data_IF_085694718571
#
_entry.id   IF_085694718571
#
_cell.length_a   1.000
_cell.length_b   1.000
_cell.length_c   1.000
_cell.angle_alpha   90.00
_cell.angle_beta   90.00
_cell.angle_gamma   90.00
#
_symmetry.space_group_name_H-M   'P 1'
#
loop_
_entity.id
_entity.type
_entity.pdbx_description
1 polymer ?
#
# COMPACT_ATOMS: atom_id res chain seq x y z
N UNK A 1 18.87 -8.53 -8.72
CA UNK A 1 17.31 -8.17 -8.48
C UNK A 1 16.91 -8.90 -7.11
N UNK A 2 15.27 -9.07 -6.77
CA UNK A 2 15.37 -9.82 -6.32
C UNK A 2 14.91 -11.18 -6.72
N UNK A 3 15.07 -12.44 -6.39
CA UNK A 3 14.98 -13.76 -6.52
C UNK A 3 13.24 -14.12 -5.93
N UNK A 4 12.81 -14.92 -6.58
CA UNK A 4 11.38 -16.02 -6.19
C UNK A 4 10.99 -17.53 -6.80
N UNK A 5 11.07 -18.27 -5.45
CA UNK A 5 10.96 -19.55 -5.59
C UNK A 5 9.30 -19.66 -6.01
N UNK A 6 9.43 -20.75 -7.34
CA UNK A 6 8.01 -20.44 -7.61
C UNK A 6 7.83 -22.11 -8.44
N UNK A 7 6.50 -22.48 -8.31
CA UNK A 7 6.21 -23.81 -8.79
C UNK A 7 5.23 -23.46 -10.43
N UNK A 8 5.41 -24.35 -11.26
CA UNK A 8 4.44 -24.82 -12.07
C UNK A 8 3.15 -25.32 -11.91
N UNK A 9 2.64 -25.58 -12.85
CA UNK A 9 1.38 -26.56 -12.79
C UNK A 9 1.62 -27.90 -12.32
N UNK A 10 2.81 -28.83 -12.70
CA UNK A 10 3.11 -29.70 -12.30
C UNK A 10 3.61 -30.12 -11.08
N UNK A 11 3.94 -29.08 -10.35
CA UNK A 11 4.93 -28.79 -8.81
C UNK A 11 5.97 -29.03 -9.53
N UNK A 12 7.14 -28.86 -10.63
CA UNK A 12 8.33 -28.23 -10.68
C UNK A 12 9.00 -27.45 -10.44
N UNK A 13 9.69 -26.88 -9.25
CA UNK A 13 10.10 -25.53 -8.91
C UNK A 13 11.48 -25.12 -9.63
N UNK A 14 11.49 -23.60 -9.61
CA UNK A 14 12.26 -23.08 -9.91
C UNK A 14 12.98 -21.66 -9.28
N UNK A 15 13.91 -21.13 -8.58
CA UNK A 15 14.49 -19.82 -8.72
C UNK A 15 14.37 -18.82 -9.86
N UNK A 16 13.56 -17.84 -9.82
CA UNK A 16 13.72 -16.53 -11.11
C UNK A 16 13.93 -15.60 -10.41
N UNK A 17 13.85 -14.81 -10.87
CA UNK A 17 14.13 -13.28 -10.27
C UNK A 17 12.59 -12.80 -10.72
N UNK A 18 12.59 -11.52 -10.15
CA UNK A 18 11.23 -10.54 -10.27
C UNK A 18 12.00 -9.20 -10.16
N UNK A 19 11.22 -7.80 -10.90
CA UNK A 19 10.86 -6.48 -10.23
C UNK A 19 9.68 -6.11 -10.58
N UNK A 20 9.28 -5.03 -10.04
CA UNK A 20 8.40 -4.01 -9.91
C UNK A 20 8.43 -3.36 -11.29
N UNK A 21 6.91 -3.61 -11.79
CA UNK A 21 6.89 -3.32 -12.71
C UNK A 21 6.78 -1.30 -12.52
N UNK A 22 7.28 -0.45 -13.41
CA UNK A 22 7.21 1.01 -13.27
C UNK A 22 6.40 1.68 -13.46
N UNK A 23 5.46 2.43 -12.60
CA UNK A 23 4.27 2.65 -13.49
C UNK A 23 4.82 4.12 -13.69
N UNK A 24 4.22 4.52 -15.05
CA UNK A 24 4.26 6.29 -15.56
C UNK A 24 4.28 6.99 -14.70
N UNK A 25 5.10 7.88 -14.46
CA UNK A 25 4.95 9.06 -13.64
C UNK A 25 3.68 9.74 -13.86
N UNK A 26 3.45 10.14 -12.45
CA UNK A 26 2.36 11.51 -12.77
C UNK A 26 2.60 12.67 -13.36
N UNK A 27 1.93 13.53 -13.85
CA UNK A 27 1.76 14.53 -14.13
C UNK A 27 2.44 15.53 -13.25
N UNK A 28 3.52 16.63 -13.69
CA UNK A 28 4.26 17.13 -12.80
C UNK A 28 3.39 18.43 -12.66
N UNK A 29 2.87 18.65 -11.02
CA UNK A 29 2.17 19.95 -10.78
C UNK A 29 3.24 21.14 -11.23
N UNK A 30 2.61 22.35 -11.77
CA UNK A 30 2.97 23.32 -12.17
C UNK A 30 3.09 23.93 -14.07
N UNK A 31 3.54 25.09 -13.55
CA UNK A 31 3.35 25.10 -15.83
C UNK A 31 5.03 24.59 -15.90
N UNK A 32 4.53 24.40 -17.46
CA UNK A 32 5.73 23.96 -18.16
C UNK A 32 7.49 24.51 -18.18
N UNK A 33 8.32 24.02 -17.48
CA UNK A 33 9.62 24.46 -17.04
C UNK A 33 9.67 25.29 -15.59
N UNK A 34 8.58 25.09 -14.73
CA UNK A 34 8.57 25.61 -13.70
C UNK A 34 8.13 25.13 -12.60
N UNK A 35 8.61 24.89 -11.71
CA UNK A 35 8.73 24.18 -10.32
C UNK A 35 7.94 24.27 -9.54
N UNK A 36 7.08 23.37 -8.79
CA UNK A 36 6.26 24.06 -7.60
C UNK A 36 6.97 23.58 -6.34
N UNK A 37 7.11 24.32 -5.40
CA UNK A 37 7.80 23.97 -4.26
C UNK A 37 6.30 24.27 -2.97
N UNK A 38 5.87 22.88 -2.17
CA UNK A 38 5.19 23.11 -1.65
C UNK A 38 6.31 23.18 0.46
N UNK A 39 5.79 24.19 0.75
CA UNK A 39 6.40 24.91 2.29
C UNK A 39 5.35 24.65 3.48
N UNK A 40 6.10 24.53 4.74
CA UNK A 40 4.83 24.13 5.59
C UNK A 40 5.15 25.54 6.45
N UNK A 41 3.82 26.28 6.85
CA UNK A 41 4.18 27.52 7.34
C UNK A 41 3.66 27.26 8.51
N UNK A 42 3.58 28.39 9.67
CA UNK A 42 3.09 28.13 11.35
C UNK A 42 1.52 28.93 10.94
N UNK A 43 0.84 28.56 11.02
CA UNK A 43 -0.97 29.10 10.88
C UNK A 43 -1.35 29.60 12.00
N UNK A 44 -0.82 29.39 13.71
CA UNK A 44 -1.29 29.65 15.00
C UNK A 44 0.16 29.36 16.00
N UNK A 45 -0.42 29.73 17.00
CA UNK A 45 0.21 29.81 18.14
C UNK A 45 -0.56 29.55 19.36
N UNK A 46 -0.57 28.95 20.30
CA UNK A 46 -1.08 28.49 20.80
C UNK A 46 -2.32 29.27 21.58
N UNK A 47 -1.36 30.34 21.83
CA UNK A 47 -2.68 31.23 22.29
C UNK A 47 -3.53 31.86 21.20
N UNK A 48 -3.59 31.43 19.92
CA UNK A 48 -4.25 31.84 19.27
C UNK A 48 -5.35 30.39 18.56
N UNK A 49 -4.84 29.68 19.47
CA UNK A 49 -5.92 28.54 19.34
C UNK A 49 -7.68 29.18 20.02
N UNK A 50 -8.57 28.07 19.61
CA UNK A 50 -10.06 28.33 20.49
C UNK A 50 -10.08 28.51 21.98
N UNK A 51 -9.39 27.16 22.79
CA UNK A 51 -9.43 27.31 24.16
C UNK A 51 -8.87 28.45 25.01
N UNK A 52 -7.74 28.79 23.98
CA UNK A 52 -7.20 29.94 24.38
C UNK A 52 -8.50 31.23 24.80
N UNK A 53 -8.53 31.36 23.00
CA UNK A 53 -9.25 32.95 22.94
C UNK A 53 -10.61 32.49 23.90
N UNK A 54 -11.55 31.96 23.55
CA UNK A 54 -12.45 31.92 24.88
C UNK A 54 -12.13 31.84 26.66
N UNK A 55 -10.43 31.48 26.87
CA UNK A 55 -10.59 32.14 28.22
C UNK A 55 -10.35 33.30 28.12
N UNK A 56 -9.83 33.94 26.87
CA UNK A 56 -9.38 35.93 27.11
C UNK A 56 -10.37 36.67 26.95
N UNK A 57 -11.38 35.94 26.17
CA UNK A 57 -12.00 36.63 25.58
C UNK A 57 -13.81 36.48 25.66
N UNK A 58 -14.18 34.99 26.49
CA UNK A 58 -15.65 34.40 26.21
C UNK A 58 -15.70 33.75 25.23
N UNK A 59 -16.78 33.02 25.90
CA UNK A 59 -17.38 31.73 24.09
C UNK A 59 -17.60 32.66 23.11
N UNK A 60 -18.25 33.71 23.36
CA UNK A 60 -18.90 34.60 21.93
C UNK A 60 -17.45 35.79 21.97
N UNK A 61 -16.22 35.37 21.28
CA UNK A 61 -15.33 36.66 20.61
C UNK A 61 -15.04 36.42 19.22
N UNK A 62 -16.65 36.63 18.22
CA UNK A 62 -16.63 36.86 16.93
C UNK A 62 -16.36 38.66 16.75
N UNK A 63 -16.48 39.50 17.89
CA UNK A 63 -16.33 40.98 17.66
C UNK A 63 -14.58 41.18 17.54
N UNK A 64 -14.32 40.10 18.64
CA UNK A 64 -12.89 40.55 18.74
C UNK A 64 -11.80 40.07 17.59
N UNK A 65 -12.10 38.52 16.89
CA UNK A 65 -11.55 38.77 15.91
C UNK A 65 -11.55 40.04 14.51
N UNK A 66 -13.14 40.18 14.72
CA UNK A 66 -13.41 41.26 13.32
C UNK A 66 -12.30 42.49 13.77
N UNK A 67 -11.93 42.92 15.12
CA UNK A 67 -11.21 44.35 15.20
C UNK A 67 -10.21 44.34 15.53
N UNK A 68 -9.21 42.85 15.68
CA UNK A 68 -7.59 43.17 15.25
C UNK A 68 -7.26 41.71 15.56
N UNK A 69 -7.82 40.58 14.77
CA UNK A 69 -7.08 39.04 14.86
C UNK A 69 -6.62 39.08 16.02
N UNK A 70 -6.83 38.61 17.13
CA UNK A 70 -6.48 37.99 18.20
C UNK A 70 -5.75 36.21 18.39
N UNK A 71 -6.41 35.98 17.59
CA UNK A 71 -5.75 34.64 17.06
C UNK A 71 -4.35 34.59 16.13
N UNK A 72 -4.27 35.50 15.28
CA UNK A 72 -2.69 35.67 14.54
C UNK A 72 -2.18 36.87 15.39
N UNK A 73 -0.23 35.78 15.84
CA UNK A 73 0.27 36.16 16.48
C UNK A 73 1.41 36.56 15.01
N UNK A 74 0.92 38.03 14.52
CA UNK A 74 2.12 38.91 13.64
C UNK A 74 3.15 38.84 13.77
N UNK A 75 4.08 38.30 14.48
CA UNK A 75 5.23 38.06 14.59
C UNK A 75 6.07 36.32 14.39
N UNK A 76 4.95 35.63 14.51
CA UNK A 76 5.30 34.12 14.55
C UNK A 76 4.55 33.46 13.53
N UNK A 77 3.23 34.16 12.91
CA UNK A 77 2.19 33.21 11.80
C UNK A 77 3.39 33.62 10.52
N UNK A 78 3.02 33.03 9.67
CA UNK A 78 3.57 32.12 8.51
C UNK A 78 5.09 31.98 8.33
N UNK A 79 5.92 32.20 9.42
CA UNK A 79 7.05 31.56 9.58
C UNK A 79 6.99 30.03 8.88
N UNK A 80 8.14 29.96 7.72
CA UNK A 80 8.49 28.64 7.35
C UNK A 80 8.75 27.16 8.25
N UNK A 81 8.08 26.24 8.69
CA UNK A 81 8.87 25.16 9.08
C UNK A 81 9.67 24.38 8.27
N UNK A 82 10.65 24.17 9.26
CA UNK A 82 11.33 23.12 8.29
C UNK A 82 11.47 21.64 8.85
N UNK A 83 12.48 20.87 9.19
CA UNK A 83 12.44 19.27 9.78
C UNK A 83 11.76 19.80 11.18
N UNK A 84 10.92 19.05 11.85
CA UNK A 84 10.07 18.30 12.97
C UNK A 84 10.12 17.34 13.26
N UNK A 85 10.08 17.37 14.98
CA UNK A 85 10.22 16.23 15.55
C UNK A 85 9.01 15.94 15.98
N UNK A 86 7.89 14.78 16.22
CA UNK A 86 7.01 14.64 16.45
C UNK A 86 7.24 14.19 18.23
N UNK A 87 6.75 15.07 19.50
CA UNK A 87 6.37 14.81 20.78
C UNK A 87 5.02 14.29 21.10
N UNK A 88 4.74 13.71 22.40
CA UNK A 88 3.34 13.00 22.51
C UNK A 88 3.24 13.83 24.05
N UNK A 89 1.76 14.75 23.93
CA UNK A 89 1.73 15.16 25.37
C UNK A 89 0.99 14.49 25.99
N UNK A 90 0.72 14.53 27.20
CA UNK A 90 -0.59 13.98 28.12
C UNK A 90 -1.65 14.75 28.41
N UNK A 91 -2.51 14.23 28.55
CA UNK A 91 -3.74 15.14 29.01
C UNK A 91 -4.00 16.87 29.53
N UNK A 92 -2.70 17.10 30.37
CA UNK A 92 -2.20 17.88 30.79
C UNK A 92 -1.15 18.88 30.11
N UNK A 93 -0.65 18.43 28.87
CA UNK A 93 0.20 19.00 27.89
C UNK A 93 1.40 19.00 28.41
N UNK A 94 1.56 17.69 29.23
CA UNK A 94 3.03 17.67 29.61
C UNK A 94 3.70 16.83 28.87
N UNK A 95 5.35 16.21 28.50
CA UNK A 95 5.47 15.64 27.39
C UNK A 95 5.97 14.48 28.02
N UNK A 96 5.52 13.43 26.95
CA UNK A 96 5.11 12.26 27.11
C UNK A 96 6.52 11.40 27.44
N UNK A 97 7.30 10.60 28.48
CA UNK A 97 8.70 10.08 28.38
C UNK A 97 8.52 8.89 28.17
N UNK A 98 7.45 8.47 28.06
CA UNK A 98 7.21 6.53 27.75
C UNK A 98 6.69 6.57 26.70
N UNK A 99 7.54 5.52 25.60
CA UNK A 99 6.64 5.48 24.37
C UNK A 99 5.35 4.81 24.77
N UNK A 100 4.82 5.09 23.37
CA UNK A 100 3.23 4.96 23.64
C UNK A 100 2.91 3.83 23.26
N UNK A 101 2.12 2.98 24.13
CA UNK A 101 1.34 1.54 23.68
C UNK A 101 0.78 1.93 22.18
N UNK A 102 1.31 1.44 21.11
CA UNK A 102 0.59 1.07 19.89
C UNK A 102 -0.40 -0.37 19.87
N UNK A 103 -1.12 0.33 19.34
CA UNK A 103 -2.32 -0.89 19.28
C UNK A 103 -2.98 -0.89 17.77
N UNK A 104 -3.41 -1.78 17.37
CA UNK A 104 -4.05 -1.97 16.33
C UNK A 104 -5.66 -2.23 16.22
N UNK A 105 -6.04 -1.28 15.65
CA UNK A 105 -7.59 -0.82 15.32
C UNK A 105 -8.33 -1.14 13.93
N UNK A 106 -9.14 -2.68 14.02
CA UNK A 106 -9.02 -3.15 12.62
C UNK A 106 -10.77 -2.62 12.15
N UNK A 107 -10.77 -2.14 11.55
CA UNK A 107 -12.30 -1.40 10.50
C UNK A 107 -13.03 -2.28 9.76
N UNK A 108 -13.95 -2.66 9.60
CA UNK A 108 -14.66 -3.42 8.38
C UNK A 108 -14.91 -2.33 7.14
N UNK A 109 -15.33 -2.85 6.12
CA UNK A 109 -15.58 -1.88 5.14
C UNK A 109 -17.12 -0.80 5.02
N UNK A 110 -17.63 -0.81 6.39
CA UNK A 110 -18.28 0.51 6.67
C UNK A 110 -18.02 1.13 7.43
N UNK A 111 -16.67 1.37 8.20
CA UNK A 111 -16.00 1.72 8.70
C UNK A 111 -16.12 1.43 10.53
N UNK A 112 -16.94 0.43 10.60
CA UNK A 112 -16.59 0.12 12.45
C UNK A 112 -15.93 -1.14 12.32
N UNK A 113 -15.68 -0.53 13.73
CA UNK A 113 -14.51 -1.45 14.47
C UNK A 113 -14.69 -2.08 15.03
N UNK A 114 -14.47 -3.25 14.45
CA UNK A 114 -14.63 -4.94 14.21
C UNK A 114 -13.23 -5.46 15.37
N UNK A 115 -12.29 -5.20 15.68
CA UNK A 115 -11.03 -5.61 16.39
C UNK A 115 -10.14 -4.47 16.90
N UNK A 116 -9.77 -4.29 17.91
CA UNK A 116 -8.54 -3.63 18.94
C UNK A 116 -7.86 -4.64 19.46
N UNK A 117 -6.80 -4.73 19.13
CA UNK A 117 -5.27 -5.65 20.08
C UNK A 117 -3.88 -4.81 19.88
N UNK A 118 -3.07 -5.56 20.36
CA UNK A 118 -1.96 -5.46 19.95
C UNK A 118 -1.52 -5.71 18.79
N UNK A 119 -0.19 -5.02 18.40
CA UNK A 119 0.53 -5.18 16.70
C UNK A 119 0.95 -7.00 16.99
N UNK A 120 0.54 -7.69 16.26
CA UNK A 120 0.89 -9.18 15.53
C UNK A 120 1.88 -9.05 14.91
N UNK A 121 3.60 -9.37 15.08
CA UNK A 121 4.46 -9.77 13.87
C UNK A 121 4.10 -10.82 13.22
N UNK A 122 4.21 -10.83 11.83
CA UNK A 122 4.08 -10.90 10.71
C UNK A 122 5.49 -11.22 9.63
N UNK A 123 6.24 -12.88 10.24
CA UNK A 123 7.26 -12.82 9.33
C UNK A 123 6.99 -12.66 7.65
N UNK A 124 8.10 -12.49 6.83
CA UNK A 124 7.87 -12.89 5.48
C UNK A 124 7.73 -14.15 5.48
N UNK A 125 7.05 -14.49 3.74
CA UNK A 125 7.10 -16.42 3.51
C UNK A 125 7.30 -16.30 1.98
N UNK A 126 7.43 -15.31 1.49
CA UNK A 126 8.27 -15.11 -0.12
C UNK A 126 9.63 -15.34 -0.05
N UNK A 127 10.54 -16.67 -0.54
CA UNK A 127 11.67 -16.83 -0.41
C UNK A 127 12.08 -17.35 1.05
N UNK A 128 11.20 -17.83 1.82
CA UNK A 128 11.48 -18.49 3.37
C UNK A 128 11.77 -19.98 2.74
N UNK A 129 12.44 -20.10 2.49
CA UNK A 129 12.80 -21.93 1.97
C UNK A 129 11.71 -22.59 0.82
N UNK A 130 10.60 -22.64 1.25
CA UNK A 130 9.75 -23.26 0.58
C UNK A 130 9.30 -22.15 -0.67
N UNK A 131 8.47 -22.93 -2.18
CA UNK A 131 8.42 -21.80 -3.22
C UNK A 131 6.94 -21.76 -3.16
N UNK A 132 6.84 -20.43 -3.19
CA UNK A 132 5.24 -19.94 -3.75
C UNK A 132 4.80 -21.12 -4.69
N UNK A 133 3.03 -21.16 -4.51
CA UNK A 133 2.66 -22.61 -5.37
C UNK A 133 1.97 -21.68 -6.30
N UNK A 134 2.20 -22.69 -7.65
CA UNK A 134 1.35 -22.50 -8.15
C UNK A 134 -0.31 -23.63 -8.41
N UNK A 135 -1.55 -22.63 -7.96
CA UNK A 135 -2.22 -23.37 -7.28
C UNK A 135 -3.35 -23.47 -8.50
N UNK A 136 -4.18 -25.05 -8.24
CA UNK A 136 -5.56 -24.95 -9.46
C UNK A 136 -6.16 -24.32 -9.62
N UNK A 137 -6.49 -23.26 -9.03
CA UNK A 137 -7.42 -22.11 -8.90
C UNK A 137 -6.79 -21.42 -9.95
N UNK A 138 -7.22 -21.52 -11.33
CA UNK A 138 -7.27 -20.79 -12.93
C UNK A 138 -8.80 -20.03 -13.04
N UNK A 139 -8.72 -18.73 -13.23
CA UNK A 139 -9.73 -17.58 -13.36
C UNK A 139 -9.49 -16.84 -14.84
N UNK A 140 -10.59 -17.10 -15.41
CA UNK A 140 -11.05 -15.92 -16.50
C UNK A 140 -10.03 -14.68 -16.55
N UNK A 141 -9.13 -14.16 -17.26
CA UNK A 141 -8.81 -12.84 -17.04
C UNK A 141 -9.02 -11.47 -16.91
N UNK A 142 -10.79 -11.82 -18.08
CA UNK A 142 -11.50 -10.53 -17.60
C UNK A 142 -12.34 -10.75 -16.71
N UNK A 143 -12.33 -12.07 -15.48
CA UNK A 143 -12.92 -12.15 -14.39
C UNK A 143 -12.18 -11.21 -13.37
N UNK A 144 -11.32 -11.51 -13.12
CA UNK A 144 -10.06 -11.16 -11.92
C UNK A 144 -9.94 -9.78 -12.46
N UNK A 145 -9.80 -8.87 -13.17
CA UNK A 145 -9.48 -7.97 -13.47
C UNK A 145 -10.72 -6.94 -13.41
N UNK A 146 -11.69 -7.59 -13.35
CA UNK A 146 -12.99 -6.69 -12.77
C UNK A 146 -13.49 -7.17 -11.06
N UNK A 147 -13.17 -8.19 -10.77
CA UNK A 147 -13.33 -8.48 -8.89
C UNK A 147 -12.06 -7.98 -8.28
N UNK A 148 -10.66 -7.85 -8.82
CA UNK A 148 -9.71 -7.44 -7.85
C UNK A 148 -8.96 -6.02 -8.47
N UNK A 149 -8.73 -5.25 -6.65
CA UNK A 149 -8.16 -3.98 -7.16
C UNK A 149 -6.65 -4.62 -7.36
N UNK A 150 -5.63 -4.48 -8.16
CA UNK A 150 -4.27 -4.63 -8.01
C UNK A 150 -3.89 -3.51 -7.22
N UNK A 151 -2.99 -3.86 -6.56
CA UNK A 151 -2.01 -2.49 -5.95
C UNK A 151 -0.79 -2.45 -6.82
N UNK A 152 0.25 -3.69 -6.87
CA UNK A 152 1.63 -4.22 -7.65
C UNK A 152 1.48 -5.00 -8.65
N UNK A 153 2.56 -4.84 -9.27
CA UNK A 153 3.10 -6.08 -10.65
C UNK A 153 4.03 -5.81 -10.68
N UNK A 154 4.62 -7.85 -9.94
CA UNK A 154 5.95 -7.87 -10.82
C UNK A 154 6.52 -8.88 -11.98
N UNK A 155 7.10 -7.96 -12.97
CA UNK A 155 7.82 -9.10 -14.21
C UNK A 155 8.66 -10.35 -13.62
N UNK A 156 8.54 -11.20 -13.58
CA UNK A 156 8.98 -12.66 -13.56
C UNK A 156 9.55 -12.62 -15.17
N UNK A 157 11.24 -12.61 -14.72
CA UNK A 157 12.22 -12.54 -15.25
C UNK A 157 13.17 -14.02 -15.46
N UNK A 158 13.50 -14.70 -16.63
CA UNK A 158 14.53 -15.00 -16.67
C UNK A 158 15.81 -15.35 -16.33
N UNK A 159 16.47 -15.92 -16.11
CA UNK A 159 18.27 -15.92 -15.73
C UNK A 159 19.19 -16.31 -16.55
N UNK A 160 18.91 -17.33 -17.25
CA UNK A 160 19.19 -18.59 -18.29
C UNK A 160 18.19 -19.28 -19.20
N UNK A 161 19.07 -19.79 -19.81
CA UNK A 161 17.90 -20.54 -20.89
C UNK A 161 17.19 -21.45 -20.46
N UNK A 162 17.29 -22.44 -18.91
CA UNK A 162 16.22 -23.23 -18.40
C UNK A 162 15.28 -22.50 -17.70
N UNK A 163 15.25 -21.58 -17.21
CA UNK A 163 14.27 -20.61 -16.70
C UNK A 163 13.53 -19.86 -18.02
N UNK A 164 14.08 -19.54 -18.77
CA UNK A 164 13.24 -18.79 -19.94
C UNK A 164 12.35 -20.03 -20.05
N UNK A 165 12.73 -21.43 -20.45
CA UNK A 165 11.56 -22.36 -21.50
C UNK A 165 11.04 -22.69 -20.69
N UNK A 166 11.19 -22.60 -19.15
CA UNK A 166 9.92 -22.80 -17.88
C UNK A 166 9.49 -21.21 -17.66
N UNK A 167 9.55 -20.65 -18.16
CA UNK A 167 8.67 -19.34 -17.77
C UNK A 167 7.79 -19.02 -18.90
N UNK A 168 8.25 -19.72 -20.15
CA UNK A 168 7.50 -19.50 -21.19
C UNK A 168 6.39 -20.18 -21.59
N UNK A 169 6.75 -21.40 -21.02
CA UNK A 169 5.82 -22.38 -20.86
C UNK A 169 4.50 -22.00 -20.39
N UNK A 170 4.79 -21.51 -19.37
CA UNK A 170 4.01 -21.26 -18.40
C UNK A 170 3.09 -19.87 -18.63
N UNK A 171 3.83 -19.32 -19.19
CA UNK A 171 2.78 -17.56 -19.91
C UNK A 171 2.47 -18.16 -21.10
N UNK A 172 2.73 -18.92 -21.94
CA UNK A 172 2.25 -19.94 -22.65
C UNK A 172 1.13 -20.48 -22.72
N UNK A 173 0.88 -21.43 -22.01
CA UNK A 173 -0.22 -21.95 -21.09
C UNK A 173 -1.50 -20.94 -20.63
N UNK A 174 -0.81 -20.04 -20.27
CA UNK A 174 -1.82 -19.02 -19.51
C UNK A 174 -2.72 -18.29 -20.35
N UNK A 175 -1.75 -17.78 -21.27
CA UNK A 175 -2.27 -16.66 -22.80
C UNK A 175 -3.29 -17.63 -23.64
N UNK A 176 -3.23 -18.64 -24.01
CA UNK A 176 -3.77 -19.75 -24.70
C UNK A 176 -5.20 -20.23 -24.15
N UNK A 177 -4.94 -20.00 -22.74
CA UNK A 177 -6.31 -19.98 -21.78
C UNK A 177 -6.95 -18.94 -21.55
N UNK A 178 -6.43 -17.85 -22.07
CA UNK A 178 -6.79 -16.79 -21.45
C UNK A 178 -7.55 -16.48 -20.27
N UNK A 179 -6.95 -17.30 -19.12
CA UNK A 179 -6.58 -17.25 -17.66
C UNK A 179 -5.73 -17.01 -16.77
N UNK A 180 -6.14 -16.22 -15.61
CA UNK A 180 -4.98 -16.14 -14.82
C UNK A 180 -4.83 -16.95 -13.67
N UNK A 181 -3.84 -17.96 -13.21
CA UNK A 181 -3.64 -18.56 -11.79
C UNK A 181 -3.53 -17.61 -10.90
N UNK A 182 -4.29 -18.21 -9.71
CA UNK A 182 -3.51 -17.75 -8.22
C UNK A 182 -2.61 -18.47 -7.79
N UNK A 183 -1.09 -17.82 -7.48
CA UNK A 183 -0.05 -17.94 -6.47
C UNK A 183 -0.60 -18.01 -5.06
N UNK A 184 -0.16 -18.68 -4.43
CA UNK A 184 -0.33 -18.82 -2.63
C UNK A 184 1.62 -19.17 -2.10
N UNK A 185 1.47 -18.78 -0.85
CA UNK A 185 2.49 -19.18 0.16
C UNK A 185 2.05 -20.38 0.96
N UNK A 186 3.18 -20.60 1.52
CA UNK A 186 2.84 -22.00 2.73
C UNK A 186 2.90 -23.59 1.80
N UNK A 187 3.03 -24.30 2.93
CA UNK A 187 2.85 -25.79 2.34
C UNK A 187 1.95 -26.18 1.12
N UNK A 188 0.48 -25.22 1.62
CA UNK A 188 -0.59 -26.02 0.56
C UNK A 188 -0.71 -24.69 -0.70
N UNK A 189 0.11 -24.03 -0.65
CA UNK A 189 -0.01 -22.39 -1.73
C UNK A 189 -1.83 -22.12 -1.31
N UNK A 190 -1.85 -21.94 0.31
CA UNK A 190 -2.98 -21.49 0.68
C UNK A 190 -2.92 -20.17 1.29
N UNK A 191 -1.59 -19.94 1.59
CA UNK A 191 -1.18 -18.48 2.63
C UNK A 191 -0.99 -17.25 1.35
N UNK A 192 -1.59 -16.10 1.84
CA UNK A 192 -1.27 -14.75 0.97
C UNK A 192 0.34 -14.65 0.74
N UNK A 193 1.23 -13.98 0.14
CA UNK A 193 1.95 -13.66 -0.21
C UNK A 193 2.65 -12.52 0.54
N UNK A 194 3.57 -12.60 1.42
CA UNK A 194 4.28 -11.88 2.19
C UNK A 194 5.86 -11.29 2.18
N UNK A 195 5.82 -10.48 1.49
CA UNK A 195 7.83 -10.66 0.56
C UNK A 195 8.29 -9.72 1.63
N UNK A 196 7.77 -8.71 2.91
CA UNK A 196 8.36 -8.64 4.05
C UNK A 196 8.21 -8.21 5.37
N UNK A 197 9.15 -8.74 6.29
CA UNK A 197 8.43 -8.32 7.75
C UNK A 197 7.39 -7.35 7.77
N UNK A 198 6.26 -7.46 8.51
CA UNK A 198 5.35 -6.41 8.76
C UNK A 198 4.69 -6.39 7.37
N UNK A 199 5.42 -6.98 6.10
CA UNK A 199 4.54 -6.61 5.08
C UNK A 199 2.97 -6.74 4.64
N UNK A 200 2.51 -6.35 4.31
CA UNK A 200 0.93 -6.38 3.73
C UNK A 200 0.84 -7.94 3.06
N UNK A 201 -0.28 -8.81 3.60
CA UNK A 201 -0.50 -9.60 2.53
C UNK A 201 -1.12 -9.50 1.47
N UNK A 202 -1.02 -10.16 0.69
CA UNK A 202 -1.49 -10.53 -1.18
C UNK A 202 -1.73 -11.89 -1.70
N UNK A 203 -3.02 -11.36 -2.08
CA UNK A 203 -3.38 -12.84 -3.05
C UNK A 203 -2.81 -12.42 -4.62
N UNK A 204 -1.87 -13.51 -4.95
CA UNK A 204 -0.61 -12.93 -6.29
C UNK A 204 -1.65 -14.00 -7.21
N UNK A 205 -1.83 -13.17 -8.64
CA UNK A 205 -2.52 -13.52 -9.43
C UNK A 205 -1.26 -13.55 -10.95
N UNK A 206 -0.96 -14.56 -11.25
CA UNK A 206 0.09 -14.68 -12.58
C UNK A 206 -1.24 -14.70 -13.86
N UNK A 207 -0.48 -13.66 -14.48
CA UNK A 207 -1.03 -13.89 -16.03
C UNK A 207 0.21 -14.03 -17.21
N UNK A 208 0.03 -14.81 -17.99
CA UNK A 208 1.00 -15.28 -18.89
C UNK A 208 0.34 -14.23 -20.30
N UNK A 209 1.30 -13.94 -21.40
CA UNK A 209 1.48 -13.36 -22.50
C UNK A 209 2.20 -14.08 -23.19
N UNK A 210 2.41 -14.04 -24.41
CA UNK A 210 3.16 -14.46 -25.61
C UNK A 210 2.92 -13.66 -26.93
N UNK A 211 4.55 -13.31 -27.42
CA UNK A 211 4.72 -12.87 -28.60
C UNK A 211 5.97 -13.43 -29.81
N UNK A 212 5.10 -14.31 -30.41
CA UNK A 212 6.35 -15.22 -30.74
C UNK A 212 7.65 -15.94 -29.93
N UNK A 213 8.60 -15.77 -30.20
CA UNK A 213 9.65 -16.02 -29.07
C UNK A 213 9.51 -15.15 -27.52
N UNK A 214 9.05 -14.32 -27.61
CA UNK A 214 8.71 -13.45 -26.89
C UNK A 214 7.45 -13.77 -25.61
N UNK A 215 8.16 -13.54 -24.24
CA UNK A 215 7.02 -13.46 -23.17
C UNK A 215 7.14 -12.40 -21.94
N UNK A 216 5.72 -12.51 -21.36
CA UNK A 216 5.43 -11.63 -20.50
C UNK A 216 5.06 -12.64 -19.25
N UNK A 217 5.07 -12.37 -18.34
CA UNK A 217 5.05 -12.96 -17.12
C UNK A 217 4.64 -11.92 -15.79
N UNK A 218 3.09 -11.68 -15.69
CA UNK A 218 2.42 -11.00 -14.54
C UNK A 218 2.59 -11.44 -13.30
N UNK A 219 3.00 -11.19 -12.57
CA UNK A 219 2.56 -11.41 -10.81
C UNK A 219 1.72 -10.30 -10.44
N UNK A 220 0.21 -10.39 -10.76
CA UNK A 220 -0.43 -9.04 -10.22
C UNK A 220 -0.87 -9.35 -8.88
N UNK A 221 -0.27 -8.35 -7.58
CA UNK A 221 -0.56 -8.61 -6.32
C UNK A 221 -1.60 -7.93 -5.70
N UNK A 222 -2.67 -8.33 -5.04
CA UNK A 222 -4.62 -7.35 -5.19
C UNK A 222 -4.47 -7.83 -3.11
N UNK A 223 -4.88 -7.13 -2.49
CA UNK A 223 -5.16 -7.49 -1.39
C UNK A 223 -7.28 -6.41 -0.76
N UNK A 224 -7.14 -6.64 -2.08
CA UNK A 224 -8.52 -5.96 -1.97
C UNK A 224 -9.40 -6.59 -3.46
N UNK A 225 -10.66 -7.07 -2.82
CA UNK A 225 -11.68 -7.68 -3.82
C UNK A 225 -13.23 -6.76 -3.69
N UNK A 226 -13.48 -6.37 -5.39
CA UNK A 226 -13.81 -5.04 -5.50
C UNK A 226 -15.95 -6.20 -5.05
N UNK A 227 -16.34 -5.34 -4.29
CA UNK A 227 -17.25 -5.62 -3.85
C UNK A 227 -18.60 -4.86 -4.90
N UNK A 228 -19.76 -5.27 -5.17
CA UNK A 228 -20.95 -4.43 -6.02
C UNK A 228 -21.36 -3.53 -5.04
N UNK A 229 -21.55 -2.64 -5.09
CA UNK A 229 -22.56 -1.59 -4.16
C UNK A 229 -24.12 -1.90 -4.24
N UNK A 230 -24.09 -2.03 -2.47
CA UNK A 230 -25.59 -2.23 -2.38
C UNK A 230 -26.69 -1.64 -3.45
N UNK A 231 -27.53 -2.19 -4.10
CA UNK A 231 -28.61 -1.53 -4.57
C UNK A 231 -29.63 -0.56 -3.76
N UNK A 232 -29.35 0.96 -3.71
CA UNK A 232 -29.85 1.43 -2.94
C UNK A 232 -31.41 1.86 -3.35
N UNK A 233 -32.33 1.03 -2.65
CA UNK A 233 -33.68 1.05 -3.03
C UNK A 233 -34.42 2.20 -2.66
#
# INVERSE_FOLDING_TARGET
MPKLHLTNEEGRNTTVQFKAVKAQPSPRLGLPGEAVEFYRYLSAVREGCHDMLVAQHGEDYAQALVDGDPEVDMEQVGRRIGATDVVYLDDAGEVLYAAPEVIEVIFDAAGDEVERRRPKDVAANVNEGEPVHWTSMKMNRRLVVRRFAFRRSLQLRHVDGLTYDYLYAMAKDLDEEDKMVLIGAGTKGKDPLIFQHNGSPYRGFLEGRIDGDRYQLLLHLSNLELKRPEVSQ
#
